data_IF_281943471362
#
_entry.id   IF_281943471362
#
_cell.length_a   1.000
_cell.length_b   1.000
_cell.length_c   1.000
_cell.angle_alpha   90.00
_cell.angle_beta   90.00
_cell.angle_gamma   90.00
#
_symmetry.space_group_name_H-M   'P 1'
#
loop_
_entity.id
_entity.type
_entity.pdbx_description
1 polymer ?
#
# COMPACT_ATOMS: atom_id res chain seq x y z
N UNK A 1 -26.65 -20.72 -0.13
CA UNK A 1 -26.31 -20.38 1.42
C UNK A 1 -27.24 -20.15 1.91
N UNK A 2 -27.07 -20.59 3.15
CA UNK A 2 -28.61 -20.45 4.14
C UNK A 2 -28.36 -19.36 5.31
N UNK A 3 -28.79 -18.28 5.67
CA UNK A 3 -28.74 -17.58 6.62
C UNK A 3 -29.77 -17.02 7.66
N UNK A 4 -29.31 -17.33 8.30
CA UNK A 4 -30.10 -17.15 9.57
C UNK A 4 -30.34 -16.03 11.03
N UNK A 5 -31.15 -15.65 11.06
CA UNK A 5 -30.66 -14.00 12.27
C UNK A 5 -30.92 -14.50 13.51
N UNK A 6 -30.37 -14.00 14.28
CA UNK A 6 -30.30 -14.23 16.12
C UNK A 6 -29.51 -12.86 16.76
N UNK A 7 -29.99 -12.89 17.80
CA UNK A 7 -29.59 -11.90 18.68
C UNK A 7 -28.92 -12.65 19.90
N UNK A 8 -28.17 -12.08 19.89
CA UNK A 8 -26.79 -12.52 20.95
C UNK A 8 -26.24 -11.56 21.48
N UNK A 9 -26.14 -11.97 22.97
CA UNK A 9 -26.06 -10.90 24.47
C UNK A 9 -24.39 -10.48 24.35
N UNK A 10 -23.72 -9.26 24.63
CA UNK A 10 -22.64 -9.04 24.84
C UNK A 10 -22.24 -10.05 26.11
N UNK A 11 -22.53 -10.54 26.96
CA UNK A 11 -22.13 -11.49 28.01
C UNK A 11 -21.91 -12.90 27.55
N UNK A 12 -22.73 -13.34 26.50
CA UNK A 12 -22.33 -14.57 25.91
C UNK A 12 -21.34 -14.58 25.23
N UNK A 13 -21.28 -13.64 24.12
CA UNK A 13 -20.37 -13.71 23.54
C UNK A 13 -18.73 -13.14 24.10
N UNK A 14 -18.66 -12.34 25.48
CA UNK A 14 -17.35 -12.49 26.19
C UNK A 14 -17.59 -13.26 26.85
N UNK A 15 -18.35 -14.53 27.14
CA UNK A 15 -17.83 -15.47 27.60
C UNK A 15 -16.71 -16.30 26.80
N UNK A 16 -15.55 -17.01 27.69
CA UNK A 16 -14.62 -17.55 27.43
C UNK A 16 -13.84 -16.28 26.35
N UNK A 17 -13.74 -15.31 26.43
CA UNK A 17 -12.93 -14.50 25.60
C UNK A 17 -11.47 -14.38 25.88
N UNK A 18 -10.56 -14.96 24.64
CA UNK A 18 -8.72 -15.20 24.30
C UNK A 18 -8.43 -14.04 23.39
N UNK A 19 -7.23 -13.50 23.81
CA UNK A 19 -6.74 -13.05 22.67
C UNK A 19 -5.44 -13.45 22.64
N UNK A 20 -5.62 -14.18 22.23
CA UNK A 20 -4.05 -15.31 22.00
C UNK A 20 -3.13 -13.93 21.21
N UNK A 21 -3.12 -13.11 20.59
CA UNK A 21 -1.99 -12.10 19.72
C UNK A 21 -2.42 -12.82 18.84
N UNK A 22 -1.01 -13.34 18.28
CA UNK A 22 -0.92 -13.67 16.23
C UNK A 22 -1.97 -14.92 16.06
N UNK A 23 -1.54 -15.89 17.21
CA UNK A 23 -2.85 -17.41 16.94
C UNK A 23 -4.00 -16.77 17.20
N UNK A 24 -5.26 -15.69 17.15
CA UNK A 24 -6.11 -15.46 17.33
C UNK A 24 -6.92 -15.05 18.25
N UNK A 25 -7.73 -14.57 17.91
CA UNK A 25 -8.96 -13.87 18.91
C UNK A 25 -10.60 -14.85 19.20
N UNK A 26 -10.08 -15.01 20.05
CA UNK A 26 -11.42 -15.96 20.59
C UNK A 26 -12.61 -16.10 21.14
N UNK A 27 -14.09 -16.17 21.72
CA UNK A 27 -14.71 -15.91 22.82
C UNK A 27 -16.16 -17.15 22.45
N UNK A 28 -17.19 -16.53 23.17
CA UNK A 28 -18.59 -17.13 23.24
C UNK A 28 -18.13 -18.74 23.39
N UNK A 29 -17.67 -18.98 24.25
CA UNK A 29 -17.12 -20.24 25.19
C UNK A 29 -15.88 -21.24 24.12
N UNK A 30 -15.42 -20.28 23.36
CA UNK A 30 -14.47 -20.83 22.51
C UNK A 30 -14.88 -21.51 21.39
N UNK A 31 -16.43 -20.73 21.24
CA UNK A 31 -16.69 -21.55 19.87
C UNK A 31 -16.78 -20.21 18.46
N UNK A 32 -16.56 -19.01 18.71
CA UNK A 32 -16.59 -18.32 18.09
C UNK A 32 -14.86 -17.67 17.91
N UNK A 33 -14.80 -17.73 16.70
CA UNK A 33 -13.22 -16.87 16.43
C UNK A 33 -13.60 -15.58 15.87
N UNK A 34 -13.27 -14.40 16.94
CA UNK A 34 -13.59 -13.27 16.34
C UNK A 34 -12.67 -12.75 15.19
N UNK A 35 -11.30 -13.44 15.36
CA UNK A 35 -10.67 -12.98 14.94
C UNK A 35 -9.23 -13.79 14.01
N UNK A 36 -9.93 -15.22 12.78
CA UNK A 36 -8.84 -16.25 13.23
C UNK A 36 -7.55 -15.54 12.63
N UNK A 37 -6.66 -16.19 12.65
CA UNK A 37 -4.70 -16.26 12.40
C UNK A 37 -4.65 -15.48 11.17
N UNK A 38 -5.23 -15.34 9.93
CA UNK A 38 -5.25 -15.16 8.86
C UNK A 38 -5.82 -13.83 8.32
N UNK A 39 -7.16 -13.63 9.32
CA UNK A 39 -7.64 -12.18 9.42
C UNK A 39 -6.94 -10.79 10.07
N UNK A 40 -7.39 -9.63 9.53
CA UNK A 40 -6.09 -8.57 9.87
C UNK A 40 -6.43 -8.09 11.52
N UNK A 41 -5.33 -7.35 12.26
CA UNK A 41 -5.54 -7.25 13.35
C UNK A 41 -6.38 -5.93 13.70
N UNK A 42 -6.86 -5.78 14.88
CA UNK A 42 -7.59 -4.75 15.10
C UNK A 42 -6.98 -3.11 14.61
N UNK A 43 -7.62 -2.21 13.58
CA UNK A 43 -7.20 -1.08 13.15
C UNK A 43 -8.47 0.11 13.42
N UNK A 44 -9.45 -0.38 14.22
CA UNK A 44 -10.00 0.90 14.47
C UNK A 44 -9.13 1.89 15.72
N UNK A 45 -9.08 3.32 15.91
CA UNK A 45 -8.46 3.63 16.95
C UNK A 45 -9.14 4.46 17.96
N UNK A 46 -8.71 4.78 18.84
CA UNK A 46 -9.48 4.78 20.34
C UNK A 46 -10.92 5.58 19.99
N UNK A 47 -10.93 6.71 19.27
CA UNK A 47 -12.23 7.41 18.93
C UNK A 47 -13.07 6.38 18.19
N UNK A 48 -12.90 5.62 17.44
CA UNK A 48 -13.71 4.54 16.34
C UNK A 48 -14.37 3.25 17.41
N UNK A 49 -12.91 3.02 18.49
CA UNK A 49 -13.44 1.91 19.37
C UNK A 49 -14.71 2.58 20.58
N UNK A 50 -14.05 4.17 21.04
CA UNK A 50 -14.97 4.51 21.99
C UNK A 50 -16.43 4.58 21.38
N UNK A 51 -16.57 5.22 20.13
CA UNK A 51 -18.36 5.26 19.40
C UNK A 51 -19.03 3.88 19.50
N UNK A 52 -18.23 2.65 19.15
CA UNK A 52 -19.25 1.86 19.33
C UNK A 52 -19.65 1.25 20.88
N UNK A 53 -19.01 1.58 21.61
CA UNK A 53 -18.95 1.72 23.22
C UNK A 53 -20.36 2.56 23.87
N UNK A 54 -20.26 4.04 22.92
CA UNK A 54 -21.14 5.03 22.93
C UNK A 54 -22.51 4.64 22.39
N UNK A 55 -22.56 4.38 20.97
CA UNK A 55 -23.40 3.46 20.56
C UNK A 55 -24.54 1.90 21.54
N UNK A 56 -23.67 1.27 21.93
CA UNK A 56 -24.00 0.53 23.01
C UNK A 56 -24.82 0.72 23.72
N UNK A 57 -24.18 1.84 25.20
CA UNK A 57 -24.67 2.74 25.96
C UNK A 57 -26.02 3.07 25.61
N UNK A 58 -26.07 4.06 24.37
CA UNK A 58 -27.11 4.62 23.99
C UNK A 58 -28.24 3.56 23.60
N UNK A 59 -28.20 2.26 23.57
CA UNK A 59 -29.30 1.79 23.05
C UNK A 59 -29.51 1.84 21.39
N UNK A 60 -28.50 2.07 20.88
CA UNK A 60 -28.79 2.31 19.52
C UNK A 60 -28.19 1.37 18.73
N UNK A 61 -28.75 0.84 17.69
CA UNK A 61 -28.62 -0.25 16.91
C UNK A 61 -26.59 -0.29 16.05
N UNK A 62 -26.02 -1.02 16.52
CA UNK A 62 -25.05 -1.17 15.74
C UNK A 62 -25.40 -2.14 14.44
N UNK A 63 -24.82 -1.72 13.16
CA UNK A 63 -24.73 -2.50 12.20
C UNK A 63 -24.56 -3.90 12.39
N UNK A 64 -25.36 -4.83 11.71
CA UNK A 64 -25.55 -5.86 11.48
C UNK A 64 -24.32 -6.81 11.79
N UNK A 65 -23.79 -8.31 12.78
CA UNK A 65 -22.72 -8.82 12.45
C UNK A 65 -22.68 -10.29 11.40
N UNK A 66 -22.13 -10.48 10.76
CA UNK A 66 -22.34 -11.60 9.72
C UNK A 66 -21.56 -12.67 10.21
N UNK A 67 -21.84 -14.10 11.08
CA UNK A 67 -20.65 -15.11 11.23
C UNK A 67 -21.24 -15.72 10.27
N UNK A 68 -20.11 -16.81 10.02
CA UNK A 68 -19.70 -17.59 9.25
C UNK A 68 -19.88 -19.09 9.95
N UNK A 69 -20.55 -20.21 9.65
CA UNK A 69 -20.46 -21.84 10.72
C UNK A 69 -19.39 -21.86 9.92
N UNK A 70 -18.36 -22.24 10.85
CA UNK A 70 -16.67 -23.33 10.33
C UNK A 70 -17.21 -25.12 10.27
N UNK A 71 -17.70 -25.63 11.60
CA UNK A 71 -18.06 -26.26 11.91
C UNK A 71 -19.61 -26.80 12.48
N UNK A 72 -20.73 -27.50 12.99
CA UNK A 72 -21.77 -27.45 13.75
C UNK A 72 -21.69 -26.53 14.72
N UNK A 73 -20.32 -26.45 15.69
CA UNK A 73 -20.53 -25.81 16.67
C UNK A 73 -19.36 -24.92 16.85
N UNK A 74 -19.04 -24.29 15.89
CA UNK A 74 -18.17 -23.34 15.75
C UNK A 74 -18.70 -22.29 14.46
N UNK A 75 -17.88 -20.83 14.64
CA UNK A 75 -18.52 -19.28 13.84
C UNK A 75 -17.36 -19.02 13.93
N UNK A 76 -17.02 -17.94 12.72
CA UNK A 76 -15.87 -16.97 12.46
C UNK A 76 -16.74 -15.83 12.26
N UNK A 77 -15.79 -14.37 12.76
CA UNK A 77 -16.41 -13.92 11.88
C UNK A 77 -16.14 -13.78 10.64
N UNK A 78 -17.45 -13.13 9.94
CA UNK A 78 -17.09 -12.64 8.32
C UNK A 78 -17.18 -11.20 7.93
N UNK A 79 -18.06 -10.33 8.90
CA UNK A 79 -18.26 -8.97 9.10
C UNK A 79 -18.71 -8.41 10.44
N UNK A 80 -18.06 -7.62 11.06
CA UNK A 80 -18.60 -6.74 12.46
C UNK A 80 -17.18 -7.18 13.30
N UNK A 81 -16.07 -7.76 12.64
CA UNK A 81 -15.09 -8.00 13.87
C UNK A 81 -14.49 -6.71 14.34
N UNK A 82 -14.31 -5.77 13.63
CA UNK A 82 -13.78 -4.36 14.44
C UNK A 82 -14.86 -4.07 15.63
N UNK A 83 -16.41 -4.30 15.09
CA UNK A 83 -17.24 -3.67 16.32
C UNK A 83 -16.64 -4.60 17.66
N UNK A 84 -17.11 -6.09 17.24
CA UNK A 84 -16.76 -6.68 18.27
C UNK A 84 -15.77 -6.49 19.20
N UNK A 85 -14.76 -6.66 18.43
CA UNK A 85 -13.28 -6.36 19.54
C UNK A 85 -13.52 -5.26 19.97
N UNK A 86 -13.80 -4.15 19.94
CA UNK A 86 -14.20 -2.55 20.64
C UNK A 86 -14.99 -3.03 22.08
N UNK A 87 -15.89 -3.67 22.09
CA UNK A 87 -16.71 -4.33 23.12
C UNK A 87 -15.78 -5.22 24.03
N UNK A 88 -15.07 -6.36 23.12
CA UNK A 88 -14.71 -7.12 24.25
C UNK A 88 -13.46 -6.38 24.62
N UNK A 89 -12.07 -6.28 24.22
CA UNK A 89 -11.44 -4.87 24.56
C UNK A 89 -11.50 -3.91 25.25
N UNK A 90 -12.37 -3.25 25.50
CA UNK A 90 -13.02 -2.62 26.79
C UNK A 90 -13.72 -2.96 27.89
N UNK A 91 -13.89 -4.64 27.88
CA UNK A 91 -14.56 -5.22 28.92
C UNK A 91 -13.29 -5.74 29.54
N UNK A 92 -11.88 -5.77 28.69
CA UNK A 92 -10.47 -6.40 29.33
C UNK A 92 -9.49 -4.89 29.62
N UNK A 93 -10.62 -4.07 29.82
CA UNK A 93 -9.69 -2.99 30.81
C UNK A 93 -8.54 -2.29 29.04
N UNK A 94 -8.49 -2.31 28.18
CA UNK A 94 -7.53 -2.08 26.67
C UNK A 94 -7.66 -0.29 26.95
N UNK A 95 -8.71 0.35 26.94
CA UNK A 95 -9.28 1.58 26.91
C UNK A 95 -10.41 2.06 27.72
N UNK A 96 -10.08 3.48 27.60
CA UNK A 96 -11.32 4.15 28.43
C UNK A 96 -12.42 4.57 27.50
N UNK A 97 -13.60 4.96 28.25
CA UNK A 97 -14.27 5.45 26.93
C UNK A 97 -14.77 7.02 27.67
N UNK A 98 -15.37 8.15 27.41
CA UNK A 98 -15.51 9.67 27.88
C UNK A 98 -16.98 9.72 27.85
N UNK A 99 -16.96 9.61 29.06
CA UNK A 99 -18.88 10.42 29.89
C UNK A 99 -18.77 11.53 30.34
N UNK A 100 -19.55 12.41 30.03
CA UNK A 100 -19.77 13.71 30.63
C UNK A 100 -18.46 14.20 30.86
N UNK A 101 -17.26 14.36 29.88
CA UNK A 101 -15.75 14.97 30.14
C UNK A 101 -14.98 13.74 30.66
N UNK A 102 -15.60 12.73 31.55
CA UNK A 102 -14.68 11.69 32.28
C UNK A 102 -14.73 10.49 31.54
N UNK A 103 -12.83 10.39 31.55
CA UNK A 103 -12.89 9.13 31.30
C UNK A 103 -13.25 7.89 32.45
N UNK A 104 -13.92 7.00 31.68
CA UNK A 104 -14.37 5.74 32.30
C UNK A 104 -13.97 4.20 31.91
N UNK A 105 -13.33 3.60 32.69
CA UNK A 105 -12.75 1.78 31.82
C UNK A 105 -14.39 1.20 32.70
N UNK A 106 -14.81 -0.38 32.39
CA UNK A 106 -15.47 -0.77 32.34
C UNK A 106 -15.91 -1.12 33.65
N UNK A 107 -14.84 -1.19 34.98
CA UNK A 107 -15.24 -1.59 36.27
C UNK A 107 -15.64 -0.41 37.37
N UNK A 108 -15.04 0.88 36.37
CA UNK A 108 -15.13 2.24 37.04
C UNK A 108 -16.66 2.46 36.57
N UNK A 109 -17.77 2.09 35.88
CA UNK A 109 -19.08 2.27 35.11
C UNK A 109 -20.43 2.33 36.24
N UNK A 110 -20.83 2.88 36.32
CA UNK A 110 -22.12 2.85 37.38
C UNK A 110 -22.54 0.93 36.88
N UNK A 111 -23.43 0.64 37.50
CA UNK A 111 -23.90 -0.76 37.59
C UNK A 111 -24.62 -0.64 36.60
N UNK A 112 -25.70 0.10 36.48
CA UNK A 112 -26.80 0.21 35.27
C UNK A 112 -26.08 0.31 33.96
N UNK A 113 -25.05 1.23 33.60
CA UNK A 113 -24.07 1.37 32.60
C UNK A 113 -23.60 0.38 32.10
N UNK A 114 -22.83 -0.42 33.18
CA UNK A 114 -22.30 -1.66 32.62
C UNK A 114 -23.40 -3.17 32.66
N UNK A 115 -24.49 -3.02 33.35
CA UNK A 115 -25.59 -4.18 32.64
C UNK A 115 -26.14 -3.21 31.29
N UNK A 116 -26.47 -2.10 31.12
CA UNK A 116 -26.19 -1.76 29.69
C UNK A 116 -25.66 -2.37 28.65
N UNK A 117 -24.64 -2.61 29.02
CA UNK A 117 -23.10 -2.90 28.28
C UNK A 117 -23.68 -4.85 28.07
N UNK A 118 -23.90 -4.97 28.97
CA UNK A 118 -23.58 -7.06 29.21
C UNK A 118 -25.06 -7.89 28.85
N UNK A 119 -25.92 -6.90 28.89
CA UNK A 119 -27.42 -7.03 28.08
C UNK A 119 -27.36 -6.75 26.63
N UNK A 120 -27.24 -5.89 26.08
CA UNK A 120 -26.98 -5.28 24.79
C UNK A 120 -26.80 -6.78 23.54
N UNK A 121 -27.03 -6.77 22.82
CA UNK A 121 -27.97 -7.60 21.83
C UNK A 121 -27.03 -7.34 20.81
N UNK A 122 -26.25 -8.17 19.97
CA UNK A 122 -25.73 -8.11 18.68
C UNK A 122 -26.83 -8.70 17.97
N UNK A 123 -27.01 -8.14 16.86
CA UNK A 123 -28.12 -8.45 15.48
C UNK A 123 -26.55 -8.81 14.99
N UNK A 124 -26.92 -10.55 15.06
CA UNK A 124 -25.90 -11.75 14.06
C UNK A 124 -26.55 -12.03 13.22
N UNK A 125 -26.39 -12.39 11.75
CA UNK A 125 -26.44 -13.37 10.63
C UNK A 125 -25.66 -14.21 10.36
N UNK A 126 -25.78 -15.18 11.26
CA UNK A 126 -25.14 -16.81 11.06
C UNK A 126 -25.61 -17.18 9.32
N UNK A 127 -24.49 -17.59 8.36
CA UNK A 127 -24.09 -17.84 7.40
C UNK A 127 -23.48 -19.61 7.38
N UNK A 128 -24.35 -20.27 6.18
CA UNK A 128 -24.01 -21.94 5.99
C UNK A 128 -23.87 -21.65 4.90
N UNK A 129 -22.95 -22.29 3.90
CA UNK A 129 -22.83 -22.57 1.97
C UNK A 129 -21.70 -23.33 2.34
N UNK A 130 -21.12 -23.21 0.82
CA UNK A 130 -20.01 -23.59 0.59
C UNK A 130 -18.97 -22.39 0.23
N UNK A 131 -17.80 -22.84 0.10
CA UNK A 131 -16.89 -22.02 0.31
C UNK A 131 -16.82 -21.52 -0.71
N UNK A 132 -17.09 -21.71 -2.24
CA UNK A 132 -17.14 -20.73 -3.18
C UNK A 132 -18.44 -19.34 -2.92
N UNK A 133 -19.52 -19.88 -2.33
CA UNK A 133 -20.78 -19.34 -1.88
C UNK A 133 -19.78 -18.17 -0.91
N UNK A 134 -19.32 -18.42 0.04
CA UNK A 134 -18.72 -17.62 1.48
C UNK A 134 -17.83 -16.77 0.60
N UNK A 135 -16.82 -16.34 0.02
CA UNK A 135 -16.40 -15.59 -0.82
C UNK A 135 -17.15 -14.61 -1.56
N UNK A 136 -18.12 -15.29 -2.32
CA UNK A 136 -19.09 -14.01 -3.60
C UNK A 136 -19.38 -13.44 -2.36
N UNK A 137 -20.03 -14.21 -0.97
CA UNK A 137 -21.20 -12.94 0.31
C UNK A 137 -19.78 -12.38 0.89
N UNK A 138 -18.55 -12.69 0.85
CA UNK A 138 -17.68 -12.25 1.81
C UNK A 138 -17.37 -10.48 1.10
N UNK A 139 -17.41 -10.68 -0.72
CA UNK A 139 -17.59 -9.19 -1.49
C UNK A 139 -18.55 -8.47 -0.80
N UNK A 140 -19.75 -9.17 -0.97
CA UNK A 140 -21.29 -8.59 -0.82
C UNK A 140 -21.69 -8.00 0.73
N UNK A 141 -21.11 -8.16 1.58
CA UNK A 141 -21.19 -7.57 3.49
C UNK A 141 -20.22 -6.90 3.21
N UNK A 142 -18.90 -6.89 2.88
CA UNK A 142 -18.06 -6.00 2.70
C UNK A 142 -17.30 -4.54 2.22
N UNK A 143 -19.07 -3.68 2.44
CA UNK A 143 -19.71 -2.91 1.85
C UNK A 143 -20.10 -1.65 3.42
N UNK A 144 -20.23 -2.05 4.47
CA UNK A 144 -20.59 -1.30 5.37
C UNK A 144 -19.57 -1.50 6.59
N UNK A 145 -18.98 -0.25 7.39
CA UNK A 145 -17.82 -0.20 7.77
C UNK A 145 -16.08 0.14 7.22
N UNK A 146 -15.90 -0.52 7.73
CA UNK A 146 -13.94 -0.51 7.69
C UNK A 146 -14.12 -1.39 6.62
N UNK A 147 -13.86 -1.33 5.23
CA UNK A 147 -13.53 -2.29 4.37
C UNK A 147 -12.33 -2.79 4.40
N UNK A 148 -12.37 -4.06 3.81
CA UNK A 148 -11.62 -4.98 4.13
C UNK A 148 -10.75 -4.83 2.33
N UNK A 149 -8.92 -4.43 2.62
CA UNK A 149 -8.52 -4.83 1.46
C UNK A 149 -8.32 -5.76 0.54
N UNK A 150 -7.97 -5.53 -1.25
CA UNK A 150 -8.14 -6.68 -1.78
C UNK A 150 -7.29 -8.02 -1.11
N UNK A 151 -5.62 -7.68 -0.98
CA UNK A 151 -5.72 -8.28 0.08
C UNK A 151 -6.09 -9.06 0.96
N UNK A 152 -6.58 -8.10 2.06
CA UNK A 152 -7.16 -8.95 3.17
C UNK A 152 -8.41 -9.88 2.56
N UNK A 153 -9.03 -9.64 1.72
CA UNK A 153 -10.49 -10.69 0.79
C UNK A 153 -9.10 -12.03 0.04
N UNK A 154 -8.24 -11.24 -0.38
CA UNK A 154 -7.30 -13.17 -0.50
C UNK A 154 -6.77 -13.50 0.63
N UNK A 155 -6.18 -13.24 1.50
CA UNK A 155 -6.23 -14.03 2.49
C UNK A 155 -7.15 -14.67 3.74
N UNK A 156 -8.59 -14.57 3.09
CA UNK A 156 -9.30 -15.23 3.76
C UNK A 156 -10.02 -16.60 2.90
N UNK A 157 -9.13 -16.53 2.02
CA UNK A 157 -9.67 -17.95 0.54
C UNK A 157 -8.35 -18.63 0.21
N UNK A 158 -7.17 -18.00 0.23
CA UNK A 158 -6.09 -18.88 0.53
C UNK A 158 -5.08 -19.47 1.93
N UNK A 159 -5.90 -19.28 2.65
CA UNK A 159 -5.32 -19.86 3.98
C UNK A 159 -5.02 -20.90 4.06
N UNK A 160 -3.63 -20.89 4.88
CA UNK A 160 -3.10 -22.34 5.51
C UNK A 160 -1.39 -21.81 5.66
N UNK A 161 -0.80 -22.71 5.86
CA UNK A 161 0.79 -22.48 6.53
C UNK A 161 1.36 -21.59 5.82
N UNK A 162 1.97 -21.83 4.46
CA UNK A 162 2.11 -20.75 3.45
C UNK A 162 1.85 -19.28 3.94
N UNK A 163 0.53 -19.08 3.88
CA UNK A 163 -0.15 -17.70 3.84
C UNK A 163 0.16 -17.29 5.90
N UNK A 164 -0.56 -17.63 6.54
CA UNK A 164 0.40 -17.60 8.02
C UNK A 164 2.13 -17.69 7.84
N UNK A 165 3.02 -17.93 7.65
CA UNK A 165 4.18 -17.59 7.37
C UNK A 165 4.47 -16.76 6.44
N UNK A 166 4.02 -16.54 5.58
CA UNK A 166 4.20 -15.09 4.37
C UNK A 166 3.85 -13.47 5.81
N UNK A 167 2.41 -13.92 6.51
CA UNK A 167 2.00 -13.14 7.61
C UNK A 167 3.37 -12.37 8.74
N UNK A 168 4.11 -13.58 8.95
CA UNK A 168 5.20 -13.61 9.95
C UNK A 168 6.19 -12.73 9.30
N UNK A 169 6.62 -12.23 7.92
CA UNK A 169 7.47 -11.54 7.32
C UNK A 169 6.90 -10.02 6.78
N UNK A 170 5.59 -10.47 6.83
CA UNK A 170 5.29 -9.04 6.14
C UNK A 170 3.90 -8.44 6.84
N UNK A 171 3.12 -8.59 7.63
CA UNK A 171 2.06 -8.38 8.87
C UNK A 171 2.69 -7.81 10.13
N UNK A 172 1.76 -6.63 10.50
CA UNK A 172 1.36 -6.04 11.95
C UNK A 172 3.04 -4.84 11.65
N UNK A 173 2.51 -3.53 11.97
CA UNK A 173 3.72 -2.98 12.64
C UNK A 173 5.23 -2.72 12.44
N UNK A 174 5.58 -3.92 13.27
CA UNK A 174 7.22 -4.09 13.20
C UNK A 174 7.46 -5.34 12.80
N UNK A 175 7.09 -5.79 11.87
CA UNK A 175 7.56 -7.06 10.66
C UNK A 175 8.57 -6.97 10.41
N UNK A 176 9.13 -7.89 9.79
CA UNK A 176 10.78 -8.08 9.44
C UNK A 176 10.44 -7.19 7.90
N UNK A 177 9.93 -7.28 7.25
CA UNK A 177 9.73 -6.51 5.99
C UNK A 177 9.46 -4.96 5.72
N UNK A 178 8.88 -4.75 7.25
CA UNK A 178 8.62 -3.53 7.45
C UNK A 178 10.37 -2.97 7.80
N UNK A 179 10.59 -3.39 8.80
CA UNK A 179 11.80 -3.12 9.40
C UNK A 179 12.88 -2.71 8.42
N UNK A 180 12.93 -4.05 7.07
CA UNK A 180 13.76 -3.70 6.21
C UNK A 180 13.23 -2.68 5.17
N UNK A 181 12.28 -2.46 4.52
CA UNK A 181 12.04 -1.74 4.09
C UNK A 181 11.78 -0.50 4.18
N UNK A 182 11.33 0.13 5.33
CA UNK A 182 10.67 1.43 5.39
C UNK A 182 10.83 2.40 4.91
N UNK A 183 12.29 2.70 4.63
CA UNK A 183 13.25 3.61 3.72
C UNK A 183 12.70 3.62 2.21
N UNK A 184 12.23 2.52 1.84
CA UNK A 184 11.91 2.20 0.39
C UNK A 184 10.34 2.09 -0.19
N UNK A 185 9.83 1.19 0.51
CA UNK A 185 8.08 1.12 0.25
C UNK A 185 7.35 1.50 0.87
N UNK A 186 6.72 2.44 0.94
CA UNK A 186 5.56 2.74 1.09
C UNK A 186 4.30 1.31 1.66
N UNK A 187 3.37 1.62 2.54
CA UNK A 187 2.71 0.21 2.82
C UNK A 187 2.28 0.31 4.05
N UNK A 188 0.93 -0.25 4.72
CA UNK A 188 0.59 -0.46 5.63
C UNK A 188 0.22 -1.67 5.99
N UNK A 189 1.54 -2.24 6.82
CA UNK A 189 1.55 -3.93 7.25
C UNK A 189 0.33 -4.44 7.74
N UNK A 190 -0.32 -3.95 9.03
CA UNK A 190 -1.57 -4.16 9.39
C UNK A 190 -3.19 -4.17 8.22
N UNK A 191 -3.03 -3.25 7.10
CA UNK A 191 -3.63 -3.45 6.26
C UNK A 191 -2.90 -4.41 4.97
N UNK A 192 -1.93 -5.13 5.11
CA UNK A 192 -2.09 -6.42 4.43
C UNK A 192 -1.05 -5.68 2.93
N UNK A 193 -1.03 -4.23 2.86
CA UNK A 193 -0.18 -3.35 1.53
C UNK A 193 1.30 -3.97 1.26
N UNK A 194 1.74 -4.02 2.48
CA UNK A 194 2.88 -4.55 2.07
C UNK A 194 3.66 -6.03 1.54
N UNK A 195 2.62 -6.94 2.23
CA UNK A 195 2.32 -7.77 1.55
C UNK A 195 1.77 -8.08 0.10
N UNK A 196 0.97 -7.24 -0.41
CA UNK A 196 0.75 -7.03 -1.45
C UNK A 196 1.25 -6.60 -2.54
N UNK A 197 1.79 -5.42 -1.95
CA UNK A 197 3.35 -5.16 -3.16
C UNK A 197 4.10 -6.12 -3.10
N UNK A 198 4.85 -7.03 -2.10
CA UNK A 198 5.59 -8.41 -2.43
C UNK A 198 4.88 -9.49 -3.26
N UNK A 199 4.14 -9.47 -3.08
CA UNK A 199 3.37 -10.50 -3.91
C UNK A 199 2.84 -10.05 -5.70
N UNK A 200 2.67 -8.48 -5.72
CA UNK A 200 2.60 -8.06 -7.17
C UNK A 200 3.96 -7.96 -7.99
N UNK A 201 5.13 -7.82 -7.07
CA UNK A 201 6.35 -7.91 -7.88
C UNK A 201 7.04 -9.40 -8.16
N UNK A 202 7.26 -10.64 -7.11
CA UNK A 202 7.19 -11.95 -7.67
C UNK A 202 5.95 -12.27 -8.70
N UNK A 203 5.00 -11.72 -8.39
CA UNK A 203 3.93 -12.58 -10.11
C UNK A 203 4.65 -11.98 -11.11
N UNK A 204 5.03 -10.88 -11.11
CA UNK A 204 5.73 -9.72 -11.89
C UNK A 204 6.95 -10.40 -12.09
N UNK A 205 8.03 -10.89 -10.82
CA UNK A 205 8.89 -11.45 -11.95
C UNK A 205 8.91 -13.44 -12.32
N UNK A 206 7.89 -13.48 -12.20
CA UNK A 206 7.22 -15.02 -12.37
C UNK A 206 6.87 -15.38 -13.54
N UNK A 207 6.63 -14.09 -13.95
CA UNK A 207 5.04 -13.56 -15.38
C UNK A 207 3.77 -14.66 -14.75
N UNK A 208 3.77 -14.43 -13.53
CA UNK A 208 2.41 -14.70 -13.13
C UNK A 208 0.96 -13.43 -12.81
N UNK A 209 0.15 -14.00 -13.64
CA UNK A 209 -0.58 -12.49 -14.32
C UNK A 209 -1.42 -11.78 -13.25
N UNK A 210 -1.72 -12.72 -12.09
CA UNK A 210 -2.78 -12.41 -11.23
C UNK A 210 -2.04 -13.19 -9.73
N UNK A 211 -2.28 -12.36 -8.55
CA UNK A 211 -2.06 -12.80 -7.30
C UNK A 211 -2.48 -13.75 -6.88
N UNK A 212 -3.89 -14.24 -7.13
CA UNK A 212 -4.49 -15.06 -6.64
C UNK A 212 -3.93 -16.49 -7.31
N UNK A 213 -3.40 -16.21 -8.59
CA UNK A 213 -2.84 -17.47 -9.10
C UNK A 213 -1.27 -17.77 -8.14
N UNK A 214 -0.39 -17.23 -8.27
CA UNK A 214 0.56 -17.17 -7.11
C UNK A 214 0.05 -17.66 -6.14
N UNK A 215 -1.10 -17.19 -4.71
CA UNK A 215 -1.57 -17.74 -3.89
C UNK A 215 -2.07 -18.94 -3.72
N UNK A 216 -2.92 -19.12 -5.01
CA UNK A 216 -3.22 -21.03 -4.67
C UNK A 216 -2.50 -21.48 -5.40
N UNK A 217 -1.35 -21.65 -6.17
CA UNK A 217 0.04 -22.53 -6.04
C UNK A 217 0.53 -22.85 -5.43
N UNK A 218 0.96 -21.85 -4.16
CA UNK A 218 1.66 -22.53 -3.34
C UNK A 218 1.03 -21.90 -1.75
N UNK A 219 -0.58 -22.38 -1.88
CA UNK A 219 -1.38 -22.47 -0.81
C UNK A 219 -0.66 -23.15 0.34
N UNK A 220 -0.48 -24.68 -0.27
CA UNK A 220 -0.24 -25.97 0.36
C UNK A 220 1.50 -25.92 1.21
N UNK A 221 2.04 -25.27 0.48
CA UNK A 221 3.14 -25.22 1.00
C UNK A 221 3.51 -24.61 2.68
N UNK A 222 4.39 -25.00 3.36
CA UNK A 222 5.00 -24.80 5.00
C UNK A 222 5.14 -23.79 5.23
N UNK A 223 5.65 -23.34 4.09
CA UNK A 223 6.58 -21.56 4.32
C UNK A 223 6.68 -20.68 3.13
N UNK A 224 6.85 -19.74 3.23
CA UNK A 224 6.47 -18.48 2.63
C UNK A 224 8.22 -18.18 1.76
N UNK A 225 9.34 -18.74 1.86
CA UNK A 225 10.39 -18.49 1.84
C UNK A 225 10.67 -18.07 0.42
N UNK A 226 10.39 -18.65 -0.45
CA UNK A 226 10.48 -18.03 -1.80
C UNK A 226 9.93 -16.26 -2.10
N UNK A 227 8.53 -16.00 -1.60
CA UNK A 227 8.61 -14.35 -1.50
C UNK A 227 9.32 -13.93 -0.92
N UNK A 228 9.55 -14.53 0.81
CA UNK A 228 10.69 -13.62 1.66
C UNK A 228 12.01 -13.12 0.70
N UNK A 229 12.64 -14.34 0.61
CA UNK A 229 13.73 -14.35 -0.31
C UNK A 229 13.74 -13.27 -1.43
N UNK A 230 13.06 -13.09 -2.48
CA UNK A 230 12.67 -12.67 -3.33
C UNK A 230 12.65 -10.65 -3.19
N UNK A 231 11.70 -10.43 -1.80
CA UNK A 231 11.52 -9.17 -1.44
C UNK A 231 13.01 -8.99 -0.55
N UNK A 232 13.48 -9.56 0.35
CA UNK A 232 15.08 -9.15 0.65
C UNK A 232 16.20 -9.16 -0.82
N UNK A 233 15.87 -9.70 -1.85
CA UNK A 233 16.75 -9.84 -2.73
C UNK A 233 16.58 -7.86 -3.66
N UNK A 234 15.71 -7.64 -3.48
CA UNK A 234 15.02 -6.30 -3.97
C UNK A 234 15.35 -5.34 -3.05
N UNK A 235 14.83 -5.26 -2.10
CA UNK A 235 15.81 -4.22 -0.98
C UNK A 235 17.45 -4.34 -0.57
N UNK A 236 17.57 -5.83 -0.47
CA UNK A 236 19.40 -6.02 -0.62
C UNK A 236 20.46 -4.93 -2.23
N UNK A 237 19.60 -5.57 -3.66
CA UNK A 237 19.78 -4.68 -4.67
C UNK A 237 19.79 -3.55 -4.70
N UNK A 238 18.72 -2.92 -4.05
CA UNK A 238 18.23 -1.08 -4.32
C UNK A 238 19.73 -0.95 -3.19
N UNK A 239 20.24 -1.20 -1.69
CA UNK A 239 20.99 -0.80 -0.89
C UNK A 239 22.20 -0.94 -1.83
N UNK A 240 22.70 -2.13 -2.43
CA UNK A 240 23.88 -2.04 -3.11
C UNK A 240 23.89 -1.22 -4.64
N UNK A 241 23.29 -0.79 -4.91
CA UNK A 241 23.39 0.18 -6.29
C UNK A 241 23.08 1.64 -5.92
N UNK A 242 22.75 1.65 -4.77
CA UNK A 242 22.40 2.88 -4.19
C UNK A 242 22.99 3.13 -2.73
N UNK A 243 24.18 3.02 -2.56
CA UNK A 243 24.49 2.99 -0.71
C UNK A 243 24.17 4.73 -0.08
N UNK A 244 23.60 5.48 -0.92
CA UNK A 244 23.38 6.90 0.02
C UNK A 244 21.40 6.81 0.30
N UNK A 245 21.01 6.99 0.92
CA UNK A 245 19.68 6.65 1.29
C UNK A 245 19.43 8.33 0.83
N UNK A 246 18.36 8.43 -0.05
CA UNK A 246 17.60 10.20 -0.13
C UNK A 246 16.04 9.89 -0.32
N UNK A 247 15.42 11.05 0.80
CA UNK A 247 13.92 10.93 0.92
C UNK A 247 12.61 10.67 -0.17
N UNK A 248 13.29 11.19 -1.88
CA UNK A 248 12.82 11.04 -2.56
C UNK A 248 12.64 9.48 -3.02
N UNK A 249 13.82 8.68 -3.29
CA UNK A 249 13.91 7.54 -2.81
C UNK A 249 12.62 6.28 -2.03
N UNK A 250 11.95 6.64 -1.10
CA UNK A 250 10.47 6.64 -0.89
C UNK A 250 9.55 6.65 -1.45
N UNK A 251 8.75 5.39 -1.91
CA UNK A 251 7.51 4.74 -2.58
C UNK A 251 8.01 4.91 -3.87
N UNK A 252 8.94 4.57 -4.40
CA UNK A 252 8.94 4.08 -5.71
C UNK A 252 8.88 2.61 -5.58
N UNK A 253 8.28 2.18 -6.84
CA UNK A 253 8.23 0.66 -7.51
C UNK A 253 9.38 -0.31 -6.92
N UNK A 254 10.11 -0.31 -6.32
CA UNK A 254 11.39 -1.17 -6.45
C UNK A 254 11.31 -2.89 -6.23
N UNK A 255 10.24 -3.31 -6.82
CA UNK A 255 9.78 -4.42 -6.97
C UNK A 255 9.62 -4.36 -8.63
N UNK A 256 9.17 -3.47 -9.39
CA UNK A 256 9.78 -3.51 -10.78
C UNK A 256 11.05 -3.13 -11.20
N UNK A 257 11.24 -1.96 -10.50
CA UNK A 257 12.48 -1.77 -10.97
C UNK A 257 13.81 -2.90 -10.76
N UNK A 258 13.58 -3.70 -9.51
CA UNK A 258 14.71 -4.69 -9.44
C UNK A 258 14.29 -5.64 -10.97
N UNK A 259 12.92 -6.21 -11.07
CA UNK A 259 12.39 -6.80 -11.68
C UNK A 259 12.84 -6.80 -13.08
N UNK A 260 12.74 -5.27 -13.74
CA UNK A 260 13.31 -5.24 -15.11
C UNK A 260 14.80 -5.09 -14.77
N UNK A 261 15.60 -4.07 -14.23
CA UNK A 261 17.20 -3.78 -14.39
C UNK A 261 17.67 -4.49 -13.22
N UNK A 262 17.40 -5.23 -12.25
CA UNK A 262 18.36 -6.07 -11.77
C UNK A 262 19.66 -7.15 -12.25
N UNK A 263 19.69 -7.54 -13.62
CA UNK A 263 20.35 -8.12 -14.20
C UNK A 263 21.58 -7.11 -14.93
N UNK A 264 21.62 -5.72 -15.14
CA UNK A 264 22.47 -4.79 -15.43
C UNK A 264 23.77 -5.07 -14.63
N UNK A 265 24.81 -4.25 -15.30
CA UNK A 265 26.02 -4.19 -13.86
C UNK A 265 26.14 -2.80 -13.81
N UNK A 266 25.89 -2.36 -12.11
CA UNK A 266 25.88 -1.25 -12.02
C UNK A 266 27.52 -0.91 -11.01
N UNK A 267 27.88 0.18 -11.07
CA UNK A 267 28.93 0.55 -10.10
C UNK A 267 28.67 1.66 -9.04
N UNK A 268 28.48 1.42 -7.98
CA UNK A 268 27.53 1.85 -7.32
C UNK A 268 28.68 3.48 -7.02
N UNK A 269 29.56 3.44 -7.22
CA UNK A 269 30.59 4.39 -6.83
C UNK A 269 29.95 5.43 -7.95
N UNK A 270 29.88 5.00 -9.11
CA UNK A 270 29.54 5.74 -10.10
C UNK A 270 27.94 6.21 -10.20
N UNK A 271 26.98 5.16 -9.88
CA UNK A 271 25.80 5.42 -9.56
C UNK A 271 25.26 6.39 -7.92
N UNK A 272 26.60 6.55 -7.09
CA UNK A 272 26.51 7.65 -5.82
C UNK A 272 26.98 8.89 -6.90
N UNK A 273 27.72 8.99 -7.37
CA UNK A 273 28.17 10.46 -8.05
C UNK A 273 26.76 10.93 -8.70
N UNK A 274 26.67 10.30 -9.97
CA UNK A 274 25.01 10.90 -10.13
C UNK A 274 24.41 11.29 -9.82
N UNK A 275 23.72 10.07 -8.73
CA UNK A 275 22.45 10.47 -8.01
C UNK A 275 23.01 12.30 -7.23
N UNK A 276 24.29 12.12 -6.82
CA UNK A 276 24.52 13.36 -6.36
C UNK A 276 24.04 14.20 -7.33
N UNK A 277 25.09 14.60 -8.33
CA UNK A 277 24.85 15.03 -9.42
C UNK A 277 23.34 15.78 -9.99
N UNK A 278 22.69 14.57 -10.19
CA UNK A 278 21.52 15.32 -10.67
C UNK A 278 20.24 16.11 -9.65
N UNK A 279 20.92 15.97 -7.98
CA UNK A 279 19.90 16.77 -7.27
C UNK A 279 20.62 17.85 -6.90
N UNK A 280 21.81 17.94 -7.35
CA UNK A 280 22.48 19.68 -7.49
C UNK A 280 21.75 20.11 -8.47
N UNK A 281 21.80 19.10 -9.78
CA UNK A 281 21.23 19.97 -10.80
C UNK A 281 19.74 20.78 -10.35
N UNK A 282 19.72 21.77 -10.99
CA UNK A 282 18.56 22.91 -11.02
C UNK A 282 17.44 22.53 -12.14
N UNK A 283 17.78 21.65 -12.85
CA UNK A 283 17.18 21.63 -14.33
C UNK A 283 16.24 20.19 -14.36
N UNK A 284 16.83 19.78 -12.95
CA UNK A 284 15.83 18.32 -12.45
C UNK A 284 14.48 18.82 -11.47
N UNK A 285 13.17 18.51 -12.21
CA UNK A 285 12.14 18.83 -11.99
C UNK A 285 11.65 17.76 -10.84
N UNK A 286 11.75 16.69 -11.50
CA UNK A 286 11.45 15.26 -11.14
C UNK A 286 12.37 14.27 -10.09
N UNK A 287 13.19 13.95 -8.95
CA UNK A 287 14.12 14.04 -8.36
C UNK A 287 13.49 12.40 -8.35
N UNK A 288 12.45 12.33 -8.17
CA UNK A 288 11.91 10.43 -7.94
C UNK A 288 12.34 9.77 -8.94
N UNK A 289 12.53 10.84 -10.24
CA UNK A 289 12.70 10.16 -11.72
C UNK A 289 14.32 9.91 -11.79
N UNK A 290 15.11 10.49 -10.94
CA UNK A 290 16.64 10.13 -10.56
C UNK A 290 16.85 8.61 -10.92
N UNK A 291 16.06 7.70 -9.64
CA UNK A 291 16.99 6.32 -10.13
C UNK A 291 16.21 5.47 -10.99
N UNK A 292 15.06 5.40 -11.35
CA UNK A 292 15.02 5.12 -12.89
C UNK A 292 16.04 5.47 -14.36
N UNK A 293 15.85 6.71 -13.80
CA UNK A 293 16.87 6.88 -15.06
C UNK A 293 18.30 6.67 -15.25
N UNK A 294 18.56 6.52 -14.39
CA UNK A 294 19.73 5.83 -14.11
C UNK A 294 20.33 4.52 -14.30
N UNK A 295 18.87 3.99 -14.09
CA UNK A 295 19.17 2.33 -13.88
C UNK A 295 18.67 2.02 -16.03
N UNK A 296 18.29 2.94 -16.27
CA UNK A 296 17.71 3.11 -17.93
C UNK A 296 18.62 3.70 -18.88
N UNK A 297 19.08 4.89 -18.55
CA UNK A 297 19.38 5.87 -18.93
C UNK A 297 20.94 5.27 -20.66
N UNK A 298 21.51 4.29 -20.52
CA UNK A 298 22.23 3.53 -21.67
C UNK A 298 21.26 2.56 -23.00
N UNK A 299 19.92 2.57 -22.26
CA UNK A 299 19.12 1.42 -23.04
C UNK A 299 17.91 2.15 -23.41
N UNK A 300 17.51 2.89 -22.98
CA UNK A 300 16.43 3.69 -23.21
C UNK A 300 16.69 5.22 -23.66
N UNK A 301 17.04 5.59 -24.83
CA UNK A 301 17.45 6.49 -25.23
C UNK A 301 16.47 7.98 -25.00
N UNK A 302 14.90 7.66 -24.35
CA UNK A 302 14.12 8.96 -24.21
C UNK A 302 13.99 9.03 -22.37
N UNK A 303 14.51 8.56 -21.76
CA UNK A 303 14.92 8.27 -20.43
C UNK A 303 14.80 9.61 -19.76
N UNK A 304 15.55 10.48 -20.36
CA UNK A 304 15.61 12.14 -19.77
C UNK A 304 13.91 12.57 -19.44
N UNK A 305 13.11 11.91 -20.00
CA UNK A 305 11.75 12.53 -19.61
C UNK A 305 11.33 12.34 -18.17
N UNK A 306 12.17 10.82 -17.65
CA UNK A 306 11.86 10.64 -15.99
C UNK A 306 11.76 11.70 -15.17
N UNK A 307 13.25 12.74 -15.82
CA UNK A 307 13.55 13.61 -14.71
C UNK A 307 12.72 14.88 -14.86
N UNK A 308 11.47 14.89 -15.69
CA UNK A 308 10.85 16.07 -16.07
C UNK A 308 11.89 17.17 -15.91
N UNK A 309 12.93 17.90 -17.08
CA UNK A 309 13.69 18.45 -17.11
C UNK A 309 13.18 19.96 -17.60
N UNK A 310 13.48 21.18 -16.84
CA UNK A 310 13.19 22.41 -16.46
C UNK A 310 13.22 23.33 -18.48
N UNK A 311 11.60 23.60 -18.46
CA UNK A 311 11.85 23.94 -20.10
C UNK A 311 12.52 25.37 -19.86
N UNK A 312 12.51 26.28 -21.23
CA UNK A 312 12.90 27.25 -21.21
C UNK A 312 11.73 27.98 -20.91
N UNK A 313 12.04 29.08 -20.12
CA UNK A 313 10.74 30.11 -20.03
C UNK A 313 9.92 31.00 -21.45
N UNK A 314 8.73 31.97 -21.38
CA UNK A 314 8.33 32.75 -22.85
C UNK A 314 9.82 33.93 -22.82
N UNK A 315 10.33 34.26 -21.53
CA UNK A 315 11.19 35.44 -21.80
C UNK A 315 12.38 34.73 -22.40
N UNK A 316 13.15 33.69 -22.18
CA UNK A 316 14.06 32.85 -22.53
C UNK A 316 14.01 32.83 -24.25
N UNK A 317 13.21 32.42 -24.59
CA UNK A 317 12.16 31.75 -25.92
C UNK A 317 12.31 33.15 -26.69
N UNK A 318 11.47 34.14 -26.51
CA UNK A 318 11.98 35.44 -26.82
C UNK A 318 12.98 36.13 -27.31
N UNK A 319 13.89 36.00 -26.38
CA UNK A 319 15.26 36.42 -26.21
C UNK A 319 15.93 35.77 -27.44
N UNK A 320 15.66 34.44 -27.51
CA UNK A 320 16.35 33.88 -28.62
C UNK A 320 15.89 33.78 -29.92
N UNK A 321 14.71 34.01 -30.29
CA UNK A 321 13.60 34.24 -31.32
C UNK A 321 14.31 35.34 -31.91
N UNK A 322 14.08 36.65 -31.08
CA UNK A 322 15.05 37.58 -31.29
C UNK A 322 16.34 37.89 -32.10
N UNK A 323 17.36 36.85 -31.02
CA UNK A 323 18.72 36.81 -31.74
C UNK A 323 18.56 36.28 -33.25
N UNK A 324 17.68 35.17 -33.26
CA UNK A 324 17.65 34.49 -34.41
C UNK A 324 16.86 34.94 -35.70
N UNK A 325 16.23 36.38 -35.63
CA UNK A 325 15.57 36.88 -36.13
C UNK A 325 14.34 35.97 -36.67
N UNK A 326 13.61 35.02 -36.05
CA UNK A 326 12.79 34.42 -36.42
C UNK A 326 13.19 32.88 -37.54
N UNK A 327 14.65 32.69 -37.61
CA UNK A 327 15.36 31.79 -38.43
C UNK A 327 15.79 30.75 -37.57
N UNK A 328 15.25 29.56 -38.16
CA UNK A 328 15.83 28.05 -37.69
C UNK A 328 16.79 28.03 -37.61
N UNK A 329 17.72 27.44 -36.57
CA UNK A 329 19.21 27.09 -36.74
C UNK A 329 19.59 25.74 -37.90
N UNK A 330 18.54 24.96 -38.02
CA UNK A 330 19.08 23.91 -38.25
C UNK A 330 18.36 23.44 -39.47
N UNK A 331 17.37 24.08 -40.49
CA UNK A 331 16.88 24.49 -42.05
C UNK A 331 16.97 25.48 -42.54
N UNK A 332 17.22 26.47 -41.48
CA UNK A 332 17.40 28.12 -42.38
C UNK A 332 15.98 28.62 -42.78
N UNK A 333 15.21 28.45 -42.69
CA UNK A 333 13.72 28.89 -43.02
C UNK A 333 13.36 29.91 -41.96
N UNK A 334 12.66 31.22 -42.32
CA UNK A 334 12.01 31.96 -41.24
C UNK A 334 9.99 31.33 -40.58
N UNK A 335 10.06 31.15 -39.35
CA UNK A 335 9.04 30.91 -39.26
C UNK A 335 8.43 31.51 -37.93
N UNK A 336 7.25 31.86 -37.75
CA UNK A 336 6.51 32.95 -36.75
C UNK A 336 6.45 32.20 -35.29
N UNK A 337 6.85 33.05 -33.82
CA UNK A 337 7.33 32.45 -32.74
C UNK A 337 6.53 31.49 -32.21
N UNK A 338 4.80 30.98 -32.58
CA UNK A 338 3.99 30.15 -32.28
C UNK A 338 4.31 28.73 -32.80
N UNK A 339 5.15 28.62 -34.41
CA UNK A 339 5.64 27.54 -34.57
C UNK A 339 6.68 26.98 -34.33
N UNK A 340 7.46 27.96 -33.42
CA UNK A 340 9.09 27.43 -33.22
C UNK A 340 8.64 26.72 -31.56
N UNK A 341 10.08 26.16 -30.98
CA UNK A 341 10.10 25.98 -29.90
C UNK A 341 11.07 25.70 -29.06
N UNK A 342 11.77 26.21 -28.01
CA UNK A 342 12.84 26.53 -27.21
C UNK A 342 13.60 25.20 -27.05
N UNK A 343 14.54 25.13 -27.30
CA UNK A 343 15.20 23.39 -27.59
C UNK A 343 16.85 24.52 -26.79
N UNK A 344 17.60 23.22 -26.59
CA UNK A 344 19.03 23.37 -25.97
C UNK A 344 20.09 23.18 -27.02
N UNK A 345 20.88 24.44 -27.13
CA UNK A 345 22.18 24.67 -27.73
C UNK A 345 23.21 23.49 -28.13
N UNK A 346 23.83 23.01 -26.44
CA UNK A 346 24.15 22.26 -26.25
C UNK A 346 23.34 20.86 -25.16
N UNK A 347 23.01 19.97 -25.64
CA UNK A 347 21.67 19.11 -25.20
C UNK A 347 22.20 19.18 -23.52
N UNK A 348 20.99 19.09 -22.96
CA UNK A 348 21.61 18.33 -21.28
C UNK A 348 22.04 17.06 -21.09
N UNK A 349 22.00 16.27 -22.15
CA UNK A 349 22.56 14.70 -21.66
C UNK A 349 23.91 15.29 -21.88
N UNK A 350 24.46 15.82 -22.54
CA UNK A 350 26.18 16.55 -22.63
C UNK A 350 26.21 17.89 -21.73
N UNK A 351 25.93 17.51 -20.66
CA UNK A 351 25.90 19.01 -19.72
C UNK A 351 26.01 20.18 -20.16
N UNK A 352 24.46 20.40 -21.15
CA UNK A 352 24.06 22.24 -21.29
C UNK A 352 23.13 22.33 -20.32
N UNK A 353 22.87 23.74 -19.64
CA UNK A 353 22.14 24.05 -19.00
C UNK A 353 21.01 24.33 -19.60
N UNK A 354 20.01 24.40 -18.66
CA UNK A 354 18.30 25.54 -19.40
C UNK A 354 18.58 27.20 -18.53
N UNK A 355 19.36 27.97 -19.53
CA UNK A 355 20.01 28.80 -19.57
C UNK A 355 19.81 29.89 -20.51
N UNK A 356 19.53 31.21 -20.38
CA UNK A 356 19.55 31.73 -21.93
C UNK A 356 19.90 31.55 -22.84
N UNK A 357 21.25 31.76 -22.75
CA UNK A 357 22.23 31.75 -23.63
C UNK A 357 22.42 30.12 -24.02
N UNK A 358 21.95 29.45 -23.70
CA UNK A 358 22.03 27.78 -24.07
C UNK A 358 20.61 27.69 -24.85
N UNK A 359 19.29 28.44 -25.11
CA UNK A 359 18.36 28.84 -25.72
C UNK A 359 18.56 28.72 -26.98
N UNK A 360 18.18 27.86 -28.03
CA UNK A 360 17.52 28.24 -29.79
C UNK A 360 16.12 27.67 -29.85
N UNK A 361 15.61 28.54 -30.49
CA UNK A 361 14.29 28.33 -31.24
C UNK A 361 14.29 27.66 -32.60
N UNK A 362 14.05 26.63 -32.62
CA UNK A 362 13.77 25.35 -33.64
C UNK A 362 12.29 25.40 -34.21
N UNK A 363 12.10 25.09 -35.32
CA UNK A 363 11.15 24.99 -35.73
C UNK A 363 10.24 23.33 -35.40
N UNK A 364 8.92 23.20 -35.41
CA UNK A 364 8.53 21.77 -34.83
C UNK A 364 8.89 20.81 -35.10
N UNK A 365 9.34 20.40 -36.73
CA UNK A 365 9.31 19.46 -37.51
C UNK A 365 10.96 19.23 -37.59
N UNK A 366 12.00 20.20 -37.37
CA UNK A 366 13.52 19.88 -36.85
C UNK A 366 13.82 19.92 -35.57
N UNK A 367 13.11 20.78 -34.60
CA UNK A 367 12.74 19.88 -33.11
C UNK A 367 12.59 18.57 -32.70
N UNK A 368 11.37 17.95 -33.44
CA UNK A 368 11.02 16.83 -33.23
C UNK A 368 11.82 15.72 -33.57
N UNK A 369 12.81 15.86 -34.75
CA UNK A 369 13.67 15.27 -35.77
C UNK A 369 14.84 15.01 -34.59
N UNK A 370 15.42 16.27 -33.71
CA UNK A 370 16.46 16.23 -32.75
C UNK A 370 16.62 15.35 -31.34
N UNK A 371 14.95 15.29 -31.36
CA UNK A 371 14.57 14.55 -29.61
C UNK A 371 15.11 13.28 -30.26
N UNK A 372 14.63 12.38 -31.12
CA UNK A 372 14.84 11.34 -31.95
C UNK A 372 16.37 10.77 -31.65
N UNK A 373 17.41 11.54 -31.62
CA UNK A 373 18.65 11.68 -31.89
C UNK A 373 19.79 11.50 -30.34
N UNK A 374 19.01 12.31 -29.32
CA UNK A 374 19.88 12.91 -28.01
C UNK A 374 19.31 12.42 -27.48
#
# INVERSE_FOLDING_TARGET
>A
MKIEPKQIKIREVFDGYADQGDDGVFAYGGRLAIRPPYQREFVYDNDQAESVIQTVLKGFPLNVMYWVKASPDSYEVLDGQQRTLSVMQYLKHQYPITLDGKKYYWDALPDDSYDAIMNYEFMVYICEGKESEKLEWFRVVNIAGAKLTEQELRNSVYTGAWLSDAKRYFSKRNCAAKLLSDKYITGDPNRQELLEKALRGICEYQGISEITEYMARYKSDADADELWQYFQDVIHWVEKIFPKYFLDMKGLDWCHLYNEYHNFAYNSSVMAAEVKRLHEDEDVQKPKGIYEFLLCRDTDPFAGRLLNLRAFDKRDKLAAYSRQNGICPICGEHFAFEEMEGDHIKPWSKGGQTTPDNCQMLCKACNGKKSDKY
#
